data_IF_725888614741
#
_entry.id   IF_725888614741
#
_cell.length_a   1.000
_cell.length_b   1.000
_cell.length_c   1.000
_cell.angle_alpha   90.00
_cell.angle_beta   90.00
_cell.angle_gamma   90.00
#
_symmetry.space_group_name_H-M   'P 1'
#
loop_
_entity.id
_entity.type
_entity.pdbx_description
1 polymer ?
#
# COMPACT_ATOMS: atom_id res chain seq x y z
N UNK A 1 -32.62 -7.90 -8.49
CA UNK A 1 -32.55 -6.51 -7.97
C UNK A 1 -31.28 -7.08 -7.18
N UNK A 2 -30.10 -6.40 -7.14
CA UNK A 2 -28.77 -6.49 -6.55
C UNK A 2 -28.81 -5.64 -4.91
N UNK A 3 -29.67 -6.13 -4.34
CA UNK A 3 -29.31 -5.32 -3.05
C UNK A 3 -28.59 -5.13 -2.15
N UNK A 4 -27.17 -6.33 -2.31
CA UNK A 4 -25.74 -6.54 -1.99
C UNK A 4 -25.81 -4.71 -2.62
N UNK A 5 -25.26 -4.69 -4.03
CA UNK A 5 -24.91 -3.53 -4.16
C UNK A 5 -25.45 -2.12 -3.90
N UNK A 6 -26.84 -2.32 -3.95
CA UNK A 6 -27.37 -0.69 -2.99
C UNK A 6 -27.11 -0.56 -1.34
N UNK A 7 -26.80 -1.30 -0.90
CA UNK A 7 -25.96 -1.56 0.85
C UNK A 7 -24.95 -1.05 0.35
N UNK A 8 -23.69 -1.68 -0.84
CA UNK A 8 -22.47 -1.17 -0.68
C UNK A 8 -23.10 0.47 -1.19
N UNK A 9 -23.16 1.09 -2.07
CA UNK A 9 -23.41 2.28 -2.23
C UNK A 9 -23.62 3.04 -1.02
N UNK A 10 -24.80 2.76 -0.67
CA UNK A 10 -25.06 3.64 0.80
C UNK A 10 -24.18 3.76 1.98
N UNK A 11 -23.09 2.41 1.86
CA UNK A 11 -21.87 2.63 2.79
C UNK A 11 -20.54 3.41 2.57
N UNK A 12 -20.65 3.38 0.99
CA UNK A 12 -19.95 4.02 -0.12
C UNK A 12 -19.48 5.22 0.65
N UNK A 13 -20.82 6.11 0.93
CA UNK A 13 -20.66 7.86 1.35
C UNK A 13 -21.37 7.41 2.88
N UNK A 14 -21.33 6.66 3.29
CA UNK A 14 -21.46 6.46 5.10
C UNK A 14 -19.76 7.24 5.44
N UNK A 15 -19.87 8.33 6.61
CA UNK A 15 -19.13 8.93 7.68
C UNK A 15 -18.53 7.56 8.04
N UNK A 16 -19.35 6.80 9.07
CA UNK A 16 -18.82 5.92 9.75
C UNK A 16 -17.32 4.69 9.05
N UNK A 17 -17.80 4.44 7.77
CA UNK A 17 -16.88 4.11 7.07
C UNK A 17 -15.64 4.69 6.17
N UNK A 18 -15.19 5.73 7.30
CA UNK A 18 -14.22 6.66 5.94
C UNK A 18 -13.12 7.24 7.52
N UNK A 19 -12.17 7.74 7.16
CA UNK A 19 -11.39 8.12 8.15
C UNK A 19 -10.51 6.62 8.06
N UNK A 20 -9.19 7.17 9.44
CA UNK A 20 -8.18 5.73 9.67
C UNK A 20 -9.13 5.18 10.55
N UNK A 21 -10.04 5.23 11.21
CA UNK A 21 -10.22 4.32 12.43
C UNK A 21 -11.39 2.75 10.82
N UNK A 22 -11.81 3.18 9.69
CA UNK A 22 -11.91 2.36 8.80
C UNK A 22 -10.86 2.02 7.74
N UNK A 23 -10.01 2.87 7.79
CA UNK A 23 -8.50 2.74 6.86
C UNK A 23 -7.90 0.95 7.90
N UNK A 24 -8.16 1.56 9.26
CA UNK A 24 -7.19 0.22 10.26
C UNK A 24 -8.35 -1.30 9.78
N UNK A 25 -9.31 -1.64 9.88
CA UNK A 25 -10.13 -2.18 9.54
C UNK A 25 -10.13 -2.77 7.83
N UNK A 26 -9.92 -1.74 6.89
CA UNK A 26 -9.53 -2.49 5.35
C UNK A 26 -7.89 -3.14 5.69
N UNK A 27 -7.26 -2.82 6.33
CA UNK A 27 -5.79 -3.27 6.84
C UNK A 27 -5.71 -4.64 7.29
N UNK A 28 -6.81 -4.57 8.61
CA UNK A 28 -7.03 -6.00 9.42
C UNK A 28 -7.52 -6.79 8.46
N UNK A 29 -8.33 -6.64 7.79
CA UNK A 29 -8.77 -7.61 6.47
C UNK A 29 -7.91 -8.21 5.52
N UNK A 30 -6.95 -7.51 5.20
CA UNK A 30 -6.09 -7.72 4.23
C UNK A 30 -5.17 -9.01 4.89
N UNK A 31 -5.00 -8.80 6.40
CA UNK A 31 -4.10 -9.20 6.58
C UNK A 31 -4.73 -10.50 7.25
N UNK A 32 -5.56 -10.88 6.88
CA UNK A 32 -6.24 -12.41 8.06
C UNK A 32 -6.90 -12.78 6.61
N UNK A 33 -7.58 -12.42 5.75
CA UNK A 33 -8.22 -12.99 4.72
C UNK A 33 -7.19 -14.21 4.14
N UNK A 34 -7.76 -15.39 3.38
CA UNK A 34 -7.13 -16.00 2.01
C UNK A 34 -7.29 -14.95 1.19
N UNK A 35 -6.10 -14.94 0.33
CA UNK A 35 -6.25 -14.33 -1.24
C UNK A 35 -6.17 -15.28 -1.74
N UNK A 36 -6.32 -16.44 -1.63
CA UNK A 36 -6.67 -17.46 -2.93
C UNK A 36 -8.21 -17.65 -2.88
N UNK A 37 -8.68 -17.95 -1.39
CA UNK A 37 -9.97 -17.91 -1.94
C UNK A 37 -11.03 -16.81 -2.49
N UNK A 38 -10.62 -15.66 -2.70
CA UNK A 38 -11.11 -14.61 -3.68
C UNK A 38 -10.85 -14.85 -5.15
N UNK A 39 -10.01 -15.66 -5.61
CA UNK A 39 -9.97 -16.46 -6.88
C UNK A 39 -11.11 -16.55 -7.39
N UNK A 40 -11.67 -15.62 -8.36
CA UNK A 40 -12.86 -15.76 -9.31
C UNK A 40 -13.85 -14.80 -8.63
N UNK A 41 -13.54 -14.12 -7.69
CA UNK A 41 -14.77 -13.78 -6.97
C UNK A 41 -14.91 -12.37 -7.75
N UNK A 42 -16.48 -12.40 -8.11
CA UNK A 42 -17.40 -11.32 -8.86
C UNK A 42 -18.32 -10.62 -7.78
N UNK A 43 -17.74 -9.20 -7.58
CA UNK A 43 -18.26 -8.09 -7.15
C UNK A 43 -19.94 -8.58 -6.51
N UNK A 44 -19.63 -9.72 -5.39
CA UNK A 44 -20.64 -10.56 -4.70
C UNK A 44 -20.30 -10.36 -3.19
N UNK A 45 -20.77 -11.42 -2.39
CA UNK A 45 -20.28 -11.55 -0.88
C UNK A 45 -19.20 -12.19 -0.79
N UNK A 46 -18.70 -12.13 0.43
CA UNK A 46 -17.19 -12.82 0.69
C UNK A 46 -17.25 -14.36 0.41
N UNK A 47 -15.95 -15.00 -0.04
CA UNK A 47 -16.12 -15.93 0.22
C UNK A 47 -16.17 -17.28 0.96
N UNK A 48 -16.81 -18.34 0.65
CA UNK A 48 -16.95 -18.71 2.19
C UNK A 48 -15.81 -19.25 3.00
N UNK A 49 -15.92 -19.37 4.27
CA UNK A 49 -15.04 -19.13 5.24
C UNK A 49 -14.13 -17.62 5.38
N UNK A 50 -14.74 -16.37 4.55
CA UNK A 50 -13.71 -15.42 4.55
C UNK A 50 -14.68 -14.14 5.43
N UNK A 51 -15.93 -14.41 5.27
CA UNK A 51 -16.76 -13.14 6.48
C UNK A 51 -15.97 -13.08 7.37
N UNK A 52 -15.66 -13.72 8.35
CA UNK A 52 -15.38 -13.94 9.88
C UNK A 52 -14.38 -13.26 9.71
N UNK A 53 -13.12 -13.52 9.22
CA UNK A 53 -12.40 -12.48 9.25
C UNK A 53 -12.50 -10.81 8.83
N UNK A 54 -13.55 -10.71 7.69
CA UNK A 54 -14.15 -9.38 7.48
C UNK A 54 -14.74 -8.71 9.03
N UNK A 55 -15.65 -9.35 9.94
CA UNK A 55 -15.94 -9.26 10.75
C UNK A 55 -15.35 -8.88 11.49
N UNK A 56 -14.01 -9.78 12.24
CA UNK A 56 -13.43 -9.80 13.41
C UNK A 56 -12.11 -8.32 13.10
N UNK A 57 -12.12 -7.80 11.67
CA UNK A 57 -11.12 -6.55 11.30
C UNK A 57 -12.02 -5.53 11.73
N UNK A 58 -13.46 -5.44 11.76
CA UNK A 58 -14.18 -4.39 12.72
C UNK A 58 -14.64 -4.72 13.73
N UNK A 59 -14.74 -5.46 14.96
CA UNK A 59 -14.67 -5.62 15.75
C UNK A 59 -13.15 -5.44 16.66
N UNK A 60 -11.95 -5.19 16.13
CA UNK A 60 -10.91 -4.79 16.22
C UNK A 60 -10.83 -3.53 16.42
N UNK A 61 -11.65 -2.68 15.38
CA UNK A 61 -11.30 -1.33 15.70
C UNK A 61 -12.66 -0.90 16.60
N UNK A 62 -13.44 -1.74 17.41
CA UNK A 62 -14.50 -1.40 18.02
C UNK A 62 -16.16 -0.80 17.26
N UNK A 63 -16.22 -1.65 16.00
CA UNK A 63 -17.68 -1.39 15.43
C UNK A 63 -18.12 -2.23 16.16
N UNK A 64 -19.93 -1.35 16.48
CA UNK A 64 -20.95 -2.16 16.91
C UNK A 64 -21.48 -3.51 16.13
N UNK A 65 -22.21 -4.41 16.15
CA UNK A 65 -22.90 -5.27 15.13
C UNK A 65 -23.99 -4.69 14.43
N UNK A 66 -24.66 -3.93 14.62
CA UNK A 66 -25.10 -2.71 13.32
C UNK A 66 -24.32 -2.04 12.72
N UNK A 67 -23.37 -1.60 12.30
CA UNK A 67 -22.23 -0.90 12.05
C UNK A 67 -21.72 -1.92 10.66
N UNK A 68 -21.51 -3.06 12.08
CA UNK A 68 -20.59 -4.53 10.98
C UNK A 68 -21.24 -4.63 9.66
N UNK A 69 -23.08 -5.09 10.15
CA UNK A 69 -23.87 -5.17 9.43
C UNK A 69 -23.78 -4.52 8.13
N UNK A 70 -23.91 -2.91 8.09
CA UNK A 70 -24.28 -2.10 7.56
C UNK A 70 -22.80 -2.16 6.47
N UNK A 71 -21.24 -1.93 6.87
CA UNK A 71 -20.25 -2.17 6.27
C UNK A 71 -19.33 -3.28 5.76
N UNK A 72 -20.21 -3.88 5.96
CA UNK A 72 -19.89 -5.56 5.67
C UNK A 72 -19.95 -6.04 4.27
N UNK A 73 -20.82 -5.17 3.29
CA UNK A 73 -21.15 -5.10 1.73
C UNK A 73 -19.44 -4.52 1.28
N UNK A 74 -19.80 -3.15 1.78
CA UNK A 74 -18.51 -2.17 1.73
C UNK A 74 -16.65 -2.73 1.31
N UNK A 75 -16.76 -3.51 2.65
CA UNK A 75 -15.61 -4.21 2.89
C UNK A 75 -15.16 -5.33 2.23
N UNK A 76 -16.23 -5.87 1.99
CA UNK A 76 -16.29 -6.84 0.95
C UNK A 76 -15.87 -6.65 -0.17
N UNK A 77 -16.71 -6.13 -1.08
CA UNK A 77 -16.32 -5.42 -2.24
C UNK A 77 -14.83 -4.68 -2.44
N UNK A 78 -14.36 -4.09 -1.48
CA UNK A 78 -13.08 -3.01 -1.39
C UNK A 78 -12.16 -4.18 -1.24
N UNK A 79 -12.19 -5.06 -0.70
CA UNK A 79 -11.17 -6.59 -0.64
C UNK A 79 -10.96 -7.04 -1.94
N UNK A 80 -12.32 -7.64 -2.28
CA UNK A 80 -12.35 -8.39 -3.53
C UNK A 80 -12.02 -7.74 -4.75
N UNK A 81 -12.35 -6.94 -4.79
CA UNK A 81 -11.89 -5.78 -5.88
C UNK A 81 -9.77 -5.70 -5.80
N UNK A 82 -9.61 -5.49 -5.00
CA UNK A 82 -8.15 -5.37 -4.65
C UNK A 82 -7.62 -6.71 -4.62
N UNK A 83 -7.93 -7.76 -4.55
CA UNK A 83 -7.23 -8.80 -4.50
C UNK A 83 -7.40 -9.72 -6.20
N UNK A 84 -8.74 -9.22 -6.82
CA UNK A 84 -9.24 -9.94 -8.16
C UNK A 84 -8.58 -8.67 -9.35
N UNK A 85 -8.15 -7.53 -8.83
CA UNK A 85 -7.47 -6.57 -10.15
C UNK A 85 -6.04 -6.91 -10.51
N UNK A 86 -5.98 -6.79 -11.60
CA UNK A 86 -4.82 -6.99 -12.26
C UNK A 86 -3.63 -5.95 -12.02
N UNK A 87 -2.82 -6.29 -11.09
CA UNK A 87 -1.36 -4.73 -11.01
C UNK A 87 -1.11 -4.72 -12.30
N UNK A 88 -0.26 -3.62 -13.17
CA UNK A 88 0.28 -3.00 -13.82
C UNK A 88 1.01 -3.67 -14.25
N UNK A 89 1.90 -4.94 -13.75
CA UNK A 89 2.71 -5.92 -14.04
C UNK A 89 2.40 -7.31 -14.42
N UNK A 90 0.71 -7.25 -14.57
CA UNK A 90 0.06 -8.35 -14.81
C UNK A 90 -0.44 -9.41 -13.34
N UNK A 91 -0.05 -8.89 -12.36
CA UNK A 91 0.06 -9.88 -11.38
C UNK A 91 -1.40 -9.42 -10.78
N UNK A 92 -2.14 -10.56 -10.16
CA UNK A 92 -4.05 -10.36 -8.86
C UNK A 92 -3.07 -10.81 -7.55
N UNK A 93 -3.58 -10.12 -6.92
CA UNK A 93 -3.15 -10.58 -5.41
C UNK A 93 -3.66 -11.74 -5.17
N UNK A 94 -4.91 -12.43 -5.11
CA UNK A 94 -5.44 -13.78 -5.54
C UNK A 94 -4.99 -14.56 -5.71
N UNK A 95 -3.98 -14.46 -6.66
CA UNK A 95 -3.12 -15.37 -7.47
C UNK A 95 -1.50 -15.61 -6.80
N UNK A 96 -1.29 -14.44 -6.15
CA UNK A 96 0.52 -15.28 -5.10
C UNK A 96 0.08 -15.73 -4.13
N UNK A 97 1.00 -16.80 -4.27
CA UNK A 97 0.76 -17.71 -3.51
C UNK A 97 1.54 -17.07 -1.82
N UNK A 98 1.18 -17.90 -0.50
CA UNK A 98 1.52 -17.34 0.85
C UNK A 98 3.06 -16.91 1.13
N UNK A 99 3.00 -18.69 0.33
CA UNK A 99 5.09 -17.85 0.55
C UNK A 99 5.61 -17.15 -0.40
N UNK A 100 5.07 -16.12 -1.56
CA UNK A 100 5.41 -15.42 -1.83
C UNK A 100 4.84 -14.14 -1.44
N UNK A 101 4.93 -13.72 -0.43
CA UNK A 101 4.08 -12.74 0.06
C UNK A 101 4.20 -12.63 1.22
N UNK A 102 4.39 -11.41 1.95
CA UNK A 102 4.83 -11.21 3.52
C UNK A 102 3.90 -9.61 3.57
N UNK A 103 3.00 -9.83 4.16
CA UNK A 103 2.44 -8.82 4.72
C UNK A 103 3.15 -8.26 5.91
N UNK A 104 3.00 -6.83 6.26
CA UNK A 104 3.36 -6.64 7.69
C UNK A 104 4.47 -6.59 7.69
N UNK A 105 5.52 -6.01 6.58
CA UNK A 105 6.73 -6.43 6.24
C UNK A 105 7.35 -5.16 7.38
N UNK A 106 7.43 -5.07 8.63
CA UNK A 106 8.37 -3.47 9.79
C UNK A 106 9.70 -3.87 9.24
N UNK A 107 10.35 -2.61 9.12
CA UNK A 107 11.69 -2.23 9.12
C UNK A 107 12.27 -1.12 9.95
N UNK A 108 13.64 -1.09 9.81
CA UNK A 108 14.36 -0.30 11.05
C UNK A 108 15.49 0.49 10.65
N UNK A 109 15.79 1.68 10.52
CA UNK A 109 16.86 2.46 10.05
C UNK A 109 17.12 2.98 11.26
N UNK A 110 18.43 3.08 12.25
CA UNK A 110 19.08 3.70 12.82
C UNK A 110 19.48 5.13 11.45
N UNK A 111 19.20 6.47 12.24
CA UNK A 111 19.59 7.37 11.92
C UNK A 111 20.38 8.01 12.50
N UNK A 112 21.59 8.33 12.37
CA UNK A 112 22.63 8.91 13.64
C UNK A 112 22.83 10.62 13.45
N UNK A 113 22.32 10.89 12.34
CA UNK A 113 22.02 12.10 12.10
C UNK A 113 21.95 12.72 10.13
N UNK A 114 20.45 12.83 9.94
CA UNK A 114 20.17 13.12 8.92
C UNK A 114 19.67 14.83 8.61
N UNK A 115 20.75 15.33 8.36
CA UNK A 115 20.15 16.98 8.26
C UNK A 115 18.78 16.88 7.05
N UNK A 116 17.96 18.13 7.17
CA UNK A 116 16.59 17.94 6.78
C UNK A 116 16.80 18.44 5.53
N UNK A 117 17.58 19.30 4.92
CA UNK A 117 18.13 20.04 4.00
C UNK A 117 18.54 18.90 2.81
N UNK A 118 20.12 18.43 3.52
CA UNK A 118 20.31 17.37 2.82
C UNK A 118 19.39 16.10 2.26
N UNK A 119 18.07 15.65 3.28
CA UNK A 119 17.24 15.17 2.69
C UNK A 119 16.20 15.33 1.67
N UNK A 120 15.73 16.60 1.70
CA UNK A 120 15.24 17.58 0.61
C UNK A 120 15.88 17.75 -0.66
N UNK A 121 17.40 17.91 -0.99
CA UNK A 121 18.01 18.25 -1.34
C UNK A 121 18.04 16.59 -2.16
N UNK A 122 18.07 15.74 -1.85
CA UNK A 122 18.31 14.21 -2.32
C UNK A 122 17.24 14.22 -3.11
N UNK A 123 15.98 14.26 -2.05
CA UNK A 123 14.80 13.71 -3.08
C UNK A 123 14.28 14.46 -4.01
N UNK A 124 14.27 15.85 -3.99
CA UNK A 124 13.92 17.31 -5.03
C UNK A 124 14.94 16.67 -6.52
N UNK A 125 16.03 16.19 -6.30
CA UNK A 125 17.02 16.23 -7.11
C UNK A 125 16.36 14.92 -8.27
N UNK A 126 15.54 14.15 -7.31
CA UNK A 126 15.24 13.22 -8.50
C UNK A 126 13.31 13.31 -8.61
N UNK A 127 13.18 15.13 -8.32
CA UNK A 127 11.88 15.37 -8.63
C UNK A 127 10.36 15.02 -7.63
N UNK A 128 11.06 14.29 -6.67
CA UNK A 128 10.54 14.42 -5.34
C UNK A 128 10.00 15.36 -4.59
N UNK A 129 9.12 15.90 -4.14
CA UNK A 129 8.75 16.86 -2.45
C UNK A 129 9.32 18.22 -3.15
N UNK A 130 9.40 18.46 -4.78
CA UNK A 130 9.96 19.69 -5.37
C UNK A 130 9.19 21.34 -4.73
N UNK A 131 7.94 21.08 -4.02
CA UNK A 131 7.79 22.40 -3.28
C UNK A 131 7.96 22.61 -1.67
N UNK A 132 8.24 21.09 -1.41
CA UNK A 132 8.64 21.15 0.44
C UNK A 132 10.15 22.09 0.67
N UNK A 133 10.09 22.82 1.74
CA UNK A 133 10.43 23.59 2.57
C UNK A 133 11.15 23.26 3.77
N UNK A 134 10.87 21.77 4.35
CA UNK A 134 10.97 21.25 5.78
C UNK A 134 10.06 21.05 6.21
N UNK A 135 10.29 19.95 7.45
CA UNK A 135 9.26 19.44 7.67
C UNK A 135 9.02 19.32 9.40
N UNK A 136 8.33 20.89 9.42
CA UNK A 136 8.10 21.90 10.43
C UNK A 136 9.30 22.41 11.07
N UNK A 137 9.74 22.35 12.47
CA UNK A 137 10.89 23.51 13.03
C UNK A 137 12.13 21.89 13.33
N UNK A 138 12.05 20.89 12.70
CA UNK A 138 13.33 20.27 12.44
C UNK A 138 13.89 20.38 11.48
N UNK A 139 15.34 20.18 12.20
CA UNK A 139 16.48 20.85 10.73
C UNK A 139 17.23 19.49 11.09
N UNK A 140 16.58 18.14 11.90
CA UNK A 140 18.41 17.06 11.87
C UNK A 140 16.82 16.11 12.20
N UNK A 141 17.45 15.00 11.43
CA UNK A 141 16.38 13.57 12.09
C UNK A 141 17.22 12.54 12.51
N UNK A 142 17.68 11.96 13.96
CA UNK A 142 18.13 11.19 14.05
C UNK A 142 17.20 10.08 14.88
N UNK A 143 17.81 9.23 15.70
CA UNK A 143 17.10 8.58 16.47
C UNK A 143 17.20 6.99 15.53
N UNK A 144 15.87 6.37 15.62
CA UNK A 144 15.06 5.52 15.04
C UNK A 144 14.27 5.66 14.04
N UNK A 145 14.06 5.24 12.85
CA UNK A 145 13.16 5.65 12.09
C UNK A 145 12.48 4.18 12.08
N UNK A 146 11.16 3.89 12.29
CA UNK A 146 10.26 2.78 12.25
C UNK A 146 9.41 3.25 10.82
N UNK A 147 8.90 1.76 10.77
CA UNK A 147 7.74 1.97 9.34
C UNK A 147 7.54 0.19 9.26
N UNK A 148 6.15 0.14 8.64
CA UNK A 148 5.58 -1.20 7.62
C UNK A 148 5.02 -1.17 6.61
N UNK A 149 5.89 -1.65 5.72
CA UNK A 149 4.95 -2.26 4.56
C UNK A 149 3.84 -2.96 4.70
N UNK A 150 2.79 -2.66 4.35
CA UNK A 150 1.25 -3.33 4.41
C UNK A 150 1.57 -4.52 3.64
N UNK A 151 2.34 -4.76 2.57
CA UNK A 151 2.49 -6.06 1.63
C UNK A 151 3.81 -5.82 0.44
N UNK A 152 4.74 -7.08 1.33
CA UNK A 152 5.52 -7.27 0.09
C UNK A 152 5.21 -8.52 -0.68
N UNK A 153 5.13 -8.51 -2.09
CA UNK A 153 5.32 -9.57 -2.65
C UNK A 153 5.85 -9.67 -3.75
N UNK A 154 6.19 -11.02 -4.59
CA UNK A 154 7.06 -11.22 -5.72
C UNK A 154 6.25 -12.00 -6.97
N UNK A 155 6.31 -11.64 -8.06
CA UNK A 155 5.61 -11.97 -9.02
C UNK A 155 7.08 -12.00 -10.11
N UNK A 156 6.66 -12.69 -10.96
CA UNK A 156 7.69 -13.09 -12.21
C UNK A 156 9.25 -12.60 -12.15
N UNK A 157 9.73 -13.03 -11.36
CA UNK A 157 11.14 -13.20 -10.29
C UNK A 157 11.78 -11.62 -9.71
N UNK A 158 10.47 -10.67 -9.34
CA UNK A 158 10.57 -9.24 -9.15
C UNK A 158 9.61 -9.53 -7.53
N UNK A 159 10.70 -8.36 -6.80
CA UNK A 159 9.61 -8.12 -5.35
C UNK A 159 9.02 -6.71 -5.89
N UNK A 160 7.33 -6.56 -4.93
CA UNK A 160 7.28 -5.62 -5.17
C UNK A 160 6.59 -4.92 -3.79
N UNK A 161 6.84 -3.32 -3.36
CA UNK A 161 5.90 -2.88 -2.66
C UNK A 161 4.71 -2.48 -2.85
N UNK A 162 3.63 -2.94 -1.93
CA UNK A 162 2.74 -2.50 -2.17
C UNK A 162 1.85 -1.60 -0.81
N UNK A 163 1.54 -0.41 -0.73
CA UNK A 163 0.72 -0.01 0.34
C UNK A 163 -0.94 0.20 -0.37
N UNK A 164 -1.66 -0.13 0.54
CA UNK A 164 -3.29 0.33 0.40
C UNK A 164 -3.45 1.53 1.46
N UNK A 165 -4.52 1.91 0.56
CA UNK A 165 -5.18 3.41 0.84
C UNK A 165 -6.54 3.20 0.40
N UNK A 166 -6.94 4.48 1.97
CA UNK A 166 -8.46 4.21 1.56
C UNK A 166 -9.18 5.40 1.53
N UNK A 167 -8.37 6.20 1.02
CA UNK A 167 -9.01 7.75 0.85
C UNK A 167 -9.84 8.25 -0.04
N UNK A 168 -11.05 9.14 0.11
CA UNK A 168 -12.20 9.31 -0.58
C UNK A 168 -11.36 10.16 -1.52
N UNK A 169 -11.53 10.14 -3.03
CA UNK A 169 -11.05 10.92 -4.11
C UNK A 169 -11.99 11.34 -4.77
N UNK A 170 -12.08 12.89 -5.47
CA UNK A 170 -12.97 12.53 -6.54
C UNK A 170 -13.49 12.04 -7.86
N UNK A 171 -12.33 11.22 -7.99
CA UNK A 171 -11.84 10.05 -8.86
C UNK A 171 -11.09 9.40 -8.83
N UNK A 172 -10.93 8.18 -9.39
CA UNK A 172 -9.69 7.77 -9.00
C UNK A 172 -8.73 7.89 -10.60
N UNK A 173 -8.74 8.56 -11.73
CA UNK A 173 -8.41 8.07 -12.30
C UNK A 173 -6.46 8.75 -12.40
N UNK A 174 -5.57 8.32 -13.37
CA UNK A 174 -4.11 8.85 -12.70
C UNK A 174 -3.65 9.96 -12.29
N UNK A 175 -4.43 11.07 -13.13
CA UNK A 175 -4.19 12.52 -12.67
C UNK A 175 -4.39 13.11 -11.20
N UNK A 176 -5.77 12.42 -11.02
CA UNK A 176 -6.15 12.88 -9.77
C UNK A 176 -5.16 11.71 -8.34
N UNK A 177 -5.00 10.39 -9.11
CA UNK A 177 -3.84 9.69 -8.23
C UNK A 177 -2.64 10.50 -7.84
N UNK A 178 -2.22 10.89 -8.84
CA UNK A 178 -0.67 11.94 -9.26
C UNK A 178 -0.90 12.96 -8.15
N UNK A 179 -1.79 13.53 -8.39
CA UNK A 179 -2.21 14.75 -6.87
C UNK A 179 -2.13 13.91 -5.60
N UNK A 180 -3.14 13.08 -5.58
CA UNK A 180 -3.38 12.29 -4.00
C UNK A 180 -1.95 12.26 -3.58
N UNK A 181 -0.96 11.41 -4.48
CA UNK A 181 0.21 10.91 -3.62
C UNK A 181 1.24 11.87 -3.67
N UNK A 182 0.83 13.10 -4.34
CA UNK A 182 2.13 14.41 -3.73
C UNK A 182 1.34 14.92 -2.63
N UNK A 183 0.23 15.36 -2.57
CA UNK A 183 -0.55 16.07 -1.16
C UNK A 183 -0.83 14.99 0.26
N UNK A 184 -0.49 13.88 -0.52
CA UNK A 184 0.29 12.77 1.35
C UNK A 184 1.18 12.51 1.46
N UNK A 185 2.28 13.08 0.53
CA UNK A 185 3.56 12.76 0.42
C UNK A 185 4.22 11.53 0.29
N UNK A 186 3.27 10.66 -0.06
CA UNK A 186 3.30 9.07 -0.28
C UNK A 186 4.26 8.93 -1.40
N UNK A 187 4.56 9.97 -1.64
CA UNK A 187 6.47 9.90 -2.93
C UNK A 187 7.28 9.57 -1.79
N UNK A 188 7.47 10.28 -1.17
CA UNK A 188 8.53 10.12 0.07
C UNK A 188 8.64 9.08 1.11
N UNK A 189 7.21 8.26 1.45
CA UNK A 189 6.83 7.26 1.76
C UNK A 189 7.27 6.05 0.82
N UNK A 190 6.97 6.04 -0.06
CA UNK A 190 7.63 5.48 -1.66
C UNK A 190 9.02 4.50 -1.44
N UNK A 191 9.49 6.08 -1.63
CA UNK A 191 11.20 6.28 -1.27
C UNK A 191 11.65 5.59 -0.01
N UNK A 192 11.34 5.53 0.85
CA UNK A 192 10.98 4.88 2.22
C UNK A 192 11.58 3.36 2.12
N UNK A 193 10.07 3.24 1.41
CA UNK A 193 9.60 1.71 1.67
C UNK A 193 10.52 0.78 0.62
N UNK A 194 10.61 1.57 -0.48
CA UNK A 194 11.87 1.29 -1.77
C UNK A 194 13.67 0.80 -0.84
N UNK A 195 13.82 1.60 -0.02
CA UNK A 195 14.87 2.13 0.48
C UNK A 195 14.86 0.62 1.47
N UNK A 196 13.71 0.16 2.40
CA UNK A 196 13.54 -0.74 3.66
C UNK A 196 13.57 -1.95 2.56
N UNK A 197 13.08 -2.34 1.37
CA UNK A 197 13.01 -3.63 0.83
C UNK A 197 14.11 -3.95 -0.04
N UNK A 198 15.14 -2.76 -0.54
CA UNK A 198 16.61 -2.39 -1.36
C UNK A 198 17.38 -3.36 0.30
N UNK A 199 17.85 -2.83 0.94
CA UNK A 199 18.17 -3.67 2.30
C UNK A 199 17.73 -4.70 2.65
N UNK A 200 17.02 -4.90 2.54
CA UNK A 200 16.45 -6.21 3.29
C UNK A 200 17.28 -7.58 2.02
N UNK A 201 16.70 -7.09 1.00
CA UNK A 201 16.84 -7.56 -0.40
C UNK A 201 18.34 -8.34 -0.41
N UNK A 202 19.21 -6.96 -0.22
CA UNK A 202 20.78 -7.04 -0.38
C UNK A 202 21.11 -8.24 0.30
N UNK A 203 20.74 -7.94 1.92
CA UNK A 203 20.92 -8.64 3.25
C UNK A 203 20.76 -10.03 2.70
N UNK A 204 19.05 -10.25 1.92
CA UNK A 204 18.82 -12.11 1.98
C UNK A 204 19.10 -12.42 0.95
N UNK A 205 19.88 -12.28 -0.14
CA UNK A 205 20.46 -12.49 -1.93
C UNK A 205 21.79 -12.05 -1.64
N UNK A 206 22.43 -11.11 -1.09
CA UNK A 206 23.67 -11.23 -1.28
C UNK A 206 24.56 -10.81 -2.50
N UNK A 207 25.13 -10.84 -3.22
CA UNK A 207 25.86 -10.55 -4.18
C UNK A 207 24.79 -11.19 -5.44
N UNK A 208 23.92 -11.84 -5.20
CA UNK A 208 23.17 -12.22 -6.01
C UNK A 208 22.26 -11.16 -6.67
N UNK A 209 21.99 -9.85 -5.48
CA UNK A 209 21.12 -9.60 -5.80
C UNK A 209 20.81 -8.29 -6.86
N UNK A 210 20.50 -8.04 -7.44
CA UNK A 210 20.34 -6.65 -8.47
C UNK A 210 19.27 -6.02 -8.51
N UNK A 211 19.37 -4.55 -8.42
CA UNK A 211 18.16 -3.64 -8.74
C UNK A 211 17.34 -3.34 -9.89
N UNK A 212 18.00 -3.53 -11.22
CA UNK A 212 17.46 -3.43 -11.92
C UNK A 212 16.82 -4.47 -12.12
N UNK A 213 17.14 -5.50 -11.90
CA UNK A 213 16.26 -7.07 -12.24
C UNK A 213 15.21 -7.30 -11.23
N UNK A 214 15.44 -7.17 -10.06
CA UNK A 214 14.91 -8.06 -8.81
C UNK A 214 13.87 -7.00 -8.25
N UNK A 215 13.93 -5.58 -8.26
CA UNK A 215 12.79 -4.95 -7.66
C UNK A 215 12.02 -4.41 -8.73
N UNK A 216 10.92 -4.36 -8.46
CA UNK A 216 9.45 -4.71 -9.06
C UNK A 216 8.62 -3.33 -9.16
N UNK A 217 9.35 -2.68 -8.09
CA UNK A 217 8.76 -1.43 -7.62
C UNK A 217 7.44 -1.24 -6.36
N UNK A 218 6.92 0.36 -6.69
CA UNK A 218 5.90 0.08 -5.86
C UNK A 218 4.39 0.46 -6.13
N UNK A 219 3.92 0.04 -5.66
CA UNK A 219 2.06 -0.15 -5.38
C UNK A 219 1.16 0.70 -4.44
N UNK A 220 0.73 1.57 -5.20
CA UNK A 220 -0.12 2.53 -4.03
C UNK A 220 -1.45 2.17 -4.54
N UNK A 221 -2.80 1.17 -3.88
CA UNK A 221 -3.74 0.85 -4.29
C UNK A 221 -4.62 1.84 -3.52
N UNK A 222 -5.28 2.23 -4.23
CA UNK A 222 -6.74 3.51 -3.81
C UNK A 222 -7.61 2.85 -3.51
N UNK A 223 -7.64 1.39 -2.61
CA UNK A 223 -9.05 0.43 -2.58
C UNK A 223 -10.53 0.64 -2.92
N UNK A 224 -10.86 2.43 -2.54
CA UNK A 224 -12.07 2.13 -3.11
C UNK A 224 -12.21 3.01 -4.73
N UNK A 225 -11.03 2.80 -5.25
CA UNK A 225 -10.84 3.40 -6.68
C UNK A 225 -11.05 2.39 -7.67
N UNK A 226 -10.41 0.67 -7.00
CA UNK A 226 -10.10 -0.41 -7.38
C UNK A 226 -11.16 -0.96 -8.66
N UNK A 227 -11.21 -1.35 -9.41
CA UNK A 227 -12.22 -2.26 -10.17
C UNK A 227 -11.61 -3.10 -11.38
N UNK A 228 -11.75 -4.10 -10.12
CA UNK A 228 -11.08 -5.62 -11.12
C UNK A 228 -11.93 -6.22 -12.40
N UNK A 229 -13.71 -5.43 -12.63
CA UNK A 229 -14.07 -5.73 -13.99
C UNK A 229 -13.58 -4.88 -15.07
N UNK A 230 -12.50 -3.93 -15.08
CA UNK A 230 -12.03 -2.98 -15.59
C UNK A 230 -10.57 -3.73 -16.19
N UNK A 231 -10.10 -4.12 -17.34
CA UNK A 231 -8.84 -4.62 -17.81
C UNK A 231 -7.69 -3.80 -17.36
N UNK A 232 -7.52 -2.24 -17.35
CA UNK A 232 -6.78 -0.86 -16.36
C UNK A 232 -7.58 -0.58 -15.45
N UNK A 233 -7.40 -1.18 -14.30
CA UNK A 233 -8.35 -0.83 -13.21
C UNK A 233 -7.53 0.61 -12.86
N UNK A 234 -8.58 1.41 -12.26
CA UNK A 234 -8.49 2.41 -11.99
C UNK A 234 -7.47 2.50 -10.56
N UNK A 235 -7.55 3.56 -9.63
CA UNK A 235 -7.45 3.18 -8.11
C UNK A 235 -5.73 2.86 -7.47
N UNK A 236 -4.69 2.57 -8.95
CA UNK A 236 -3.39 1.75 -8.58
C UNK A 236 -2.31 2.57 -9.26
N UNK A 237 -1.88 3.19 -8.11
CA UNK A 237 -0.78 4.44 -8.57
C UNK A 237 0.66 3.28 -8.62
N UNK A 238 1.06 3.60 -9.70
CA UNK A 238 2.69 2.77 -9.90
C UNK A 238 3.82 3.29 -10.00
N UNK A 239 4.93 2.70 -9.39
CA UNK A 239 5.98 3.69 -10.02
C UNK A 239 7.37 2.68 -9.86
N UNK A 240 8.39 2.53 -10.15
CA UNK A 240 9.90 1.74 -10.02
C UNK A 240 10.94 3.74 -10.00
N UNK A 241 11.47 3.80 -8.20
CA UNK A 241 11.97 5.23 -8.28
C UNK A 241 13.48 4.63 -8.79
N UNK A 242 14.14 5.47 -9.32
CA UNK A 242 15.30 5.22 -10.01
C UNK A 242 16.30 4.68 -8.63
N UNK A 243 17.37 3.69 -9.06
CA UNK A 243 18.17 3.27 -7.96
C UNK A 243 19.53 4.21 -7.29
N UNK A 244 19.51 5.06 -8.51
CA UNK A 244 20.44 6.39 -7.79
C UNK A 244 20.01 7.23 -6.76
N UNK A 245 18.31 7.13 -6.51
CA UNK A 245 17.40 7.73 -6.00
C UNK A 245 17.92 6.43 -4.05
N UNK A 246 17.54 5.88 -4.40
CA UNK A 246 17.55 4.30 -3.31
C UNK A 246 19.02 4.38 -2.79
N UNK A 247 19.61 4.57 -3.18
CA UNK A 247 21.46 4.67 -3.13
C UNK A 247 21.86 5.91 -2.22
N UNK A 248 20.92 6.70 -2.82
CA UNK A 248 21.38 8.21 -2.14
C UNK A 248 20.80 8.07 -1.00
N UNK A 249 19.53 7.93 -0.70
CA UNK A 249 18.80 7.62 1.16
C UNK A 249 19.97 6.84 1.21
N UNK A 250 20.24 5.68 0.81
CA UNK A 250 20.66 4.45 1.52
C UNK A 250 22.35 5.39 2.53
N UNK A 251 23.10 5.91 1.58
CA UNK A 251 24.37 6.52 2.27
C UNK A 251 23.83 7.92 3.20
N UNK A 252 22.47 8.32 3.02
CA UNK A 252 22.03 9.39 3.92
C UNK A 252 21.53 9.08 4.90
N UNK A 253 20.43 8.05 4.82
CA UNK A 253 20.38 7.06 6.44
C UNK A 253 21.87 6.14 6.91
N UNK A 254 22.82 6.44 6.45
CA UNK A 254 24.22 5.60 7.36
C UNK A 254 24.21 4.22 7.20
N UNK A 255 23.77 3.75 5.65
CA UNK A 255 23.95 2.63 4.73
C UNK A 255 25.50 2.47 4.63
N UNK A 256 26.34 1.78 4.76
CA UNK A 256 28.07 1.69 4.54
C UNK A 256 27.52 1.08 2.80
N UNK A 257 28.06 1.81 1.84
CA UNK A 257 28.39 1.75 0.58
C UNK A 257 28.87 0.39 0.07
#
# INVERSE_FOLDING_TARGET
RDFGAAMRDAAADDVRFSGTRFGDVVHGAFETVDFAAWNGWRDGPPPVGQQAALIEAFRAQGYVQAEIDDGLPLLASLVGHTLTAAMPEGARLCDVPASSRRAEMEFHFALARVDVDALLATVQAHGLLTGREGFGSRRVLDGLMTGKIDLVYAHAGRYHVLDYKTNRLPDYEPATLQRAMHEGEYTLQAAIYSLALHRWLRFRLGDAYDYARDFGGVRYVFCRGVDARRAASPGIHAARLPVQLVDALDRLFGGDA
#
